data_IF_090063364766
#
_entry.id   IF_090063364766
#
_cell.length_a   1.000
_cell.length_b   1.000
_cell.length_c   1.000
_cell.angle_alpha   90.00
_cell.angle_beta   90.00
_cell.angle_gamma   90.00
#
_symmetry.space_group_name_H-M   'P 1'
#
loop_
_entity.id
_entity.type
_entity.pdbx_description
1 polymer ?
#
# COMPACT_ATOMS: atom_id res chain seq x y z
N UNK A 1 15.28 -45.50 55.24
CA UNK A 1 13.40 -45.32 55.69
C UNK A 1 13.11 -43.99 54.76
N UNK A 2 13.19 -43.46 55.94
CA UNK A 2 12.39 -41.96 55.65
C UNK A 2 13.21 -41.08 54.85
N UNK A 3 14.46 -41.20 54.37
CA UNK A 3 15.16 -40.80 53.17
C UNK A 3 14.63 -40.87 51.79
N UNK A 4 14.62 -42.34 51.37
CA UNK A 4 13.95 -43.43 50.42
C UNK A 4 12.36 -42.58 50.58
N UNK A 5 11.70 -42.48 51.03
CA UNK A 5 9.80 -41.52 51.31
C UNK A 5 10.01 -40.20 50.83
N UNK A 6 10.93 -39.54 51.11
CA UNK A 6 10.92 -38.57 50.96
C UNK A 6 11.84 -37.99 49.43
N UNK A 7 12.64 -38.56 48.85
CA UNK A 7 12.74 -38.77 47.32
C UNK A 7 11.84 -39.57 46.89
N UNK A 8 10.98 -40.20 46.52
CA UNK A 8 9.63 -40.92 46.06
C UNK A 8 8.80 -40.01 46.29
N UNK A 9 8.67 -39.49 46.99
CA UNK A 9 7.50 -37.75 47.27
C UNK A 9 8.12 -37.17 46.07
N UNK A 10 8.82 -36.59 45.88
CA UNK A 10 9.64 -35.28 45.38
C UNK A 10 9.78 -35.67 43.60
N UNK A 11 9.40 -37.18 43.70
CA UNK A 11 9.78 -37.71 42.20
C UNK A 11 8.23 -37.84 41.82
N UNK A 12 7.32 -37.80 42.37
CA UNK A 12 5.58 -38.36 42.32
C UNK A 12 5.37 -36.84 42.62
N UNK A 13 6.33 -35.95 42.63
CA UNK A 13 4.99 -34.70 42.84
C UNK A 13 5.58 -33.89 42.10
N UNK A 14 6.64 -33.76 40.94
CA UNK A 14 7.77 -34.01 39.72
C UNK A 14 6.64 -34.35 38.29
N UNK A 15 6.44 -35.65 38.96
CA UNK A 15 5.48 -36.16 37.91
C UNK A 15 4.10 -35.68 37.42
N UNK A 16 3.56 -35.37 38.80
CA UNK A 16 2.10 -34.69 39.05
C UNK A 16 2.54 -33.32 38.47
N UNK A 17 2.93 -33.06 38.59
CA UNK A 17 3.24 -31.31 37.89
C UNK A 17 3.79 -31.56 36.33
N UNK A 18 4.68 -32.31 36.00
CA UNK A 18 5.00 -32.69 34.51
C UNK A 18 3.71 -32.76 33.67
N UNK A 19 2.55 -33.84 34.01
CA UNK A 19 1.35 -34.24 33.61
C UNK A 19 0.51 -32.81 33.37
N UNK A 20 0.52 -31.65 34.46
CA UNK A 20 -0.52 -30.80 34.54
C UNK A 20 0.14 -29.59 33.45
N UNK A 21 1.55 -29.74 33.54
CA UNK A 21 2.23 -28.95 32.20
C UNK A 21 1.58 -29.71 30.85
N UNK A 22 1.75 -31.05 30.52
CA UNK A 22 1.26 -31.83 29.62
C UNK A 22 -0.07 -31.37 29.16
N UNK A 23 -0.42 -31.63 30.18
CA UNK A 23 -2.39 -31.32 29.77
C UNK A 23 -2.60 -29.82 29.62
N UNK A 24 -2.00 -28.57 29.83
CA UNK A 24 -1.87 -27.26 29.55
C UNK A 24 -1.19 -27.08 28.47
N UNK A 25 -0.26 -27.75 28.08
CA UNK A 25 0.32 -27.77 26.60
C UNK A 25 -0.83 -28.10 25.34
N UNK A 26 -1.49 -29.27 25.50
CA UNK A 26 -2.44 -29.66 24.94
C UNK A 26 -3.58 -29.30 24.56
N UNK A 27 -3.90 -28.52 25.68
CA UNK A 27 -4.91 -27.52 25.65
C UNK A 27 -4.29 -26.26 24.90
N UNK A 28 -3.29 -25.67 24.94
CA UNK A 28 -2.72 -24.69 24.24
C UNK A 28 -2.82 -24.97 22.83
N UNK A 29 -2.30 -25.84 22.53
CA UNK A 29 -1.96 -26.49 21.39
C UNK A 29 -2.91 -26.22 20.25
N UNK A 30 -4.40 -26.95 20.83
CA UNK A 30 -5.26 -26.91 20.38
C UNK A 30 -6.49 -26.07 20.03
N UNK A 31 -6.03 -24.73 21.30
CA UNK A 31 -6.57 -23.92 21.14
C UNK A 31 -5.73 -23.02 19.93
N UNK A 32 -4.46 -22.56 19.76
CA UNK A 32 -3.93 -22.26 18.65
C UNK A 32 -3.99 -22.67 17.83
N UNK A 33 -4.09 -24.17 17.34
CA UNK A 33 -5.05 -24.49 16.33
C UNK A 33 -6.36 -24.46 15.43
N UNK A 34 -7.52 -24.33 16.24
CA UNK A 34 -8.42 -23.85 16.15
C UNK A 34 -8.32 -22.19 15.97
N UNK A 35 -8.01 -21.65 16.70
CA UNK A 35 -7.88 -20.08 16.01
C UNK A 35 -7.00 -19.77 15.27
N UNK A 36 -5.95 -20.85 14.47
CA UNK A 36 -5.07 -20.65 13.22
C UNK A 36 -6.28 -21.08 12.29
N UNK A 37 -6.81 -21.97 12.28
CA UNK A 37 -7.61 -22.82 11.39
C UNK A 37 -8.89 -21.38 10.98
N UNK A 38 -9.41 -20.36 12.04
CA UNK A 38 -10.43 -19.64 11.83
C UNK A 38 -9.94 -18.22 11.27
N UNK A 39 -8.93 -18.21 11.58
CA UNK A 39 -8.49 -17.34 10.85
C UNK A 39 -7.56 -17.12 9.62
N UNK A 40 -7.09 -18.16 9.36
CA UNK A 40 -7.70 -18.90 7.71
C UNK A 40 -8.35 -18.96 7.21
N UNK A 41 -9.96 -19.00 7.49
CA UNK A 41 -11.17 -19.27 6.84
C UNK A 41 -11.25 -17.63 6.22
N UNK A 42 -11.02 -16.76 7.52
CA UNK A 42 -12.08 -15.88 7.22
C UNK A 42 -10.83 -14.15 6.61
N UNK A 43 -9.51 -15.23 5.76
CA UNK A 43 -8.24 -14.77 5.55
C UNK A 43 -9.18 -15.02 4.04
N UNK A 44 -8.91 -16.62 3.76
CA UNK A 44 -9.42 -16.76 2.36
C UNK A 44 -11.15 -15.78 1.92
N UNK A 45 -12.19 -15.87 2.69
CA UNK A 45 -12.92 -15.41 2.38
C UNK A 45 -12.94 -13.84 2.13
N UNK A 46 -12.41 -13.24 2.93
CA UNK A 46 -11.23 -11.98 2.41
C UNK A 46 -10.86 -11.70 1.04
N UNK A 47 -10.02 -12.58 0.61
CA UNK A 47 -8.67 -12.56 0.02
C UNK A 47 -9.61 -12.39 -1.34
N UNK A 48 -10.68 -12.71 -2.02
CA UNK A 48 -11.54 -13.02 -3.02
C UNK A 48 -11.74 -11.62 -2.81
N UNK A 49 -12.47 -10.95 -2.49
CA UNK A 49 -13.47 -9.37 -2.33
C UNK A 49 -12.23 -8.59 -2.35
N UNK A 50 -11.24 -8.86 -2.01
CA UNK A 50 -10.20 -7.74 -1.70
C UNK A 50 -9.37 -7.55 -3.17
N UNK A 51 -9.20 -8.76 -3.35
CA UNK A 51 -8.21 -9.75 -4.97
C UNK A 51 -9.25 -8.48 -5.85
N UNK A 52 -10.84 -8.80 -5.93
CA UNK A 52 -11.98 -8.54 -6.72
C UNK A 52 -11.57 -6.35 -6.78
N UNK A 53 -11.39 -6.44 -5.81
CA UNK A 53 -11.62 -4.62 -5.32
C UNK A 53 -10.46 -3.83 -6.44
N UNK A 54 -9.18 -4.71 -5.85
CA UNK A 54 -7.88 -4.10 -6.49
C UNK A 54 -7.75 -3.77 -8.26
N UNK A 55 -8.34 -5.35 -8.60
CA UNK A 55 -8.35 -5.35 -9.65
C UNK A 55 -9.16 -4.61 -10.48
N UNK A 56 -10.45 -3.95 -10.05
CA UNK A 56 -11.19 -3.24 -10.72
C UNK A 56 -10.51 -1.88 -10.89
N UNK A 57 -9.78 -1.57 -10.21
CA UNK A 57 -8.50 -0.45 -10.31
C UNK A 57 -7.96 -0.08 -11.11
N UNK A 58 -7.27 -1.28 -11.51
CA UNK A 58 -5.93 -1.51 -12.09
C UNK A 58 -6.04 -1.25 -13.87
N UNK A 59 -7.39 -1.33 -14.66
CA UNK A 59 -7.67 -0.88 -15.83
C UNK A 59 -7.54 0.61 -15.91
N UNK A 60 -8.03 1.55 -15.06
CA UNK A 60 -8.25 2.90 -14.32
C UNK A 60 -6.56 3.69 -14.69
N UNK A 61 -5.59 2.51 -13.80
CA UNK A 61 -4.05 3.04 -14.05
C UNK A 61 -2.94 2.24 -14.71
N UNK A 62 -3.74 2.33 -16.06
CA UNK A 62 -2.99 1.93 -17.20
C UNK A 62 -2.27 0.60 -17.21
N UNK A 63 -3.28 -0.40 -16.48
CA UNK A 63 -2.86 -1.77 -16.18
C UNK A 63 -3.95 -3.35 -16.18
N UNK A 64 -5.12 -2.75 -17.46
CA UNK A 64 -5.96 -3.24 -18.18
C UNK A 64 -6.13 -4.52 -18.50
N UNK A 65 -5.41 -5.23 -18.17
CA UNK A 65 -4.85 -6.82 -18.79
C UNK A 65 -4.30 -7.67 -17.12
N UNK A 66 -3.55 -6.88 -16.48
CA UNK A 66 -3.10 -6.99 -15.16
C UNK A 66 -4.11 -7.69 -14.11
N UNK A 67 -3.44 -8.77 -13.20
CA UNK A 67 -3.97 -9.45 -11.75
C UNK A 67 -3.47 -9.24 -11.00
N UNK A 68 -3.88 -9.00 -9.86
CA UNK A 68 -3.16 -9.00 -8.29
C UNK A 68 -4.59 -10.22 -7.93
N UNK A 69 -3.60 -11.73 -7.13
CA UNK A 69 -4.07 -12.56 -6.34
C UNK A 69 -3.63 -13.12 -4.99
N UNK A 70 -3.77 -13.52 -4.30
CA UNK A 70 -3.80 -13.79 -3.35
C UNK A 70 -3.41 -15.31 -3.13
N UNK A 71 -2.25 -16.00 -2.47
CA UNK A 71 -1.90 -17.20 -2.11
C UNK A 71 -1.80 -17.61 -0.50
N UNK A 72 -1.98 -18.61 -0.60
CA UNK A 72 -2.20 -19.34 0.64
C UNK A 72 -0.99 -20.37 1.46
N UNK A 73 0.59 -19.88 1.79
CA UNK A 73 1.12 -20.99 1.97
C UNK A 73 1.02 -21.70 3.38
N UNK A 74 0.61 -22.51 4.01
CA UNK A 74 0.68 -23.33 5.34
C UNK A 74 2.27 -23.33 6.03
N UNK A 75 2.54 -22.73 7.05
CA UNK A 75 3.55 -22.50 7.76
C UNK A 75 3.00 -23.14 8.94
N UNK A 76 4.72 -22.84 10.00
CA UNK A 76 4.28 -23.81 11.16
C UNK A 76 3.59 -22.25 11.64
N UNK A 77 3.09 -22.41 12.92
CA UNK A 77 2.36 -21.45 13.89
C UNK A 77 3.18 -20.71 14.36
N UNK A 78 3.07 -19.08 14.14
CA UNK A 78 3.55 -18.04 14.58
C UNK A 78 2.89 -16.88 15.04
N UNK A 79 3.19 -15.83 15.82
CA UNK A 79 2.18 -15.01 15.79
C UNK A 79 1.05 -14.07 14.94
N UNK A 80 1.53 -14.30 13.75
CA UNK A 80 0.67 -13.99 12.95
C UNK A 80 -0.57 -15.24 11.89
N UNK A 81 -0.13 -16.26 12.70
CA UNK A 81 -1.29 -17.31 12.55
C UNK A 81 -0.38 -18.53 12.15
N UNK A 82 -1.12 -19.49 11.18
CA UNK A 82 -0.47 -20.70 10.18
C UNK A 82 -0.21 -20.52 8.88
N UNK A 83 -0.64 -19.30 8.40
CA UNK A 83 -0.17 -19.44 6.82
C UNK A 83 0.59 -18.17 6.86
N UNK A 84 1.54 -17.97 5.35
CA UNK A 84 2.11 -16.99 4.74
C UNK A 84 1.52 -16.39 3.85
N UNK A 85 0.59 -15.51 3.68
CA UNK A 85 -0.15 -14.45 2.31
C UNK A 85 0.78 -14.18 1.52
N UNK A 86 1.01 -14.71 0.38
CA UNK A 86 1.70 -14.15 -1.21
C UNK A 86 0.76 -13.07 -1.80
N UNK A 87 1.05 -12.16 -2.35
CA UNK A 87 0.48 -11.56 -3.36
C UNK A 87 1.06 -11.73 -4.03
N UNK A 88 0.58 -11.81 -5.41
CA UNK A 88 1.21 -12.79 -6.62
C UNK A 88 0.29 -11.81 -7.93
N UNK A 89 1.26 -11.39 -8.75
CA UNK A 89 1.07 -10.60 -9.61
C UNK A 89 1.39 -10.81 -11.44
N UNK A 90 0.41 -11.13 -11.94
CA UNK A 90 0.38 -11.40 -13.42
C UNK A 90 -0.32 -10.25 -14.39
N UNK A 91 0.92 -9.77 -15.45
CA UNK A 91 1.07 -8.60 -15.76
C UNK A 91 0.20 -8.08 -16.77
N UNK A 92 -0.02 -9.38 -17.61
CA UNK A 92 -1.06 -9.35 -18.65
C UNK A 92 -1.28 -10.65 -19.02
N UNK A 93 -2.57 -10.70 -19.69
CA UNK A 93 -2.72 -12.07 -19.64
C UNK A 93 -2.08 -12.93 -20.70
N UNK A 94 -1.92 -14.18 -20.07
CA UNK A 94 -0.91 -15.42 -20.51
C UNK A 94 0.70 -15.05 -19.89
N UNK A 95 0.70 -14.27 -19.16
CA UNK A 95 1.98 -14.12 -18.33
C UNK A 95 1.94 -15.12 -16.99
N UNK A 96 2.43 -15.74 -16.75
CA UNK A 96 2.80 -16.04 -15.20
C UNK A 96 2.77 -15.62 -14.08
N UNK A 97 1.65 -15.66 -12.67
CA UNK A 97 2.02 -15.18 -11.97
C UNK A 97 2.99 -15.18 -11.08
N UNK A 98 3.54 -14.24 -10.68
CA UNK A 98 4.66 -14.59 -9.86
C UNK A 98 4.51 -13.69 -8.91
N UNK A 99 5.43 -13.35 -7.49
CA UNK A 99 5.53 -12.66 -6.18
C UNK A 99 5.38 -11.27 -6.59
N UNK A 100 4.72 -10.56 -6.10
CA UNK A 100 4.76 -8.94 -6.21
C UNK A 100 6.25 -8.28 -6.47
N UNK A 101 6.49 -8.82 -4.99
CA UNK A 101 8.05 -8.36 -4.70
C UNK A 101 9.06 -8.39 -5.62
N UNK A 102 8.89 -9.10 -6.64
CA UNK A 102 9.73 -9.42 -7.52
C UNK A 102 9.91 -9.34 -9.02
N UNK A 103 8.67 -8.98 -9.15
CA UNK A 103 8.10 -8.72 -10.52
C UNK A 103 8.01 -6.95 -11.15
N UNK A 104 7.66 -6.16 -9.94
CA UNK A 104 7.00 -4.73 -10.48
C UNK A 104 8.45 -3.65 -10.80
N UNK A 105 7.98 -2.63 -12.14
CA UNK A 105 8.63 -2.12 -11.82
C UNK A 105 8.06 -0.56 -10.73
N UNK A 106 9.37 0.19 -10.60
CA UNK A 106 9.27 0.98 -9.51
C UNK A 106 7.66 1.89 -9.54
N UNK A 107 7.43 2.40 -11.16
CA UNK A 107 6.10 3.54 -11.13
C UNK A 107 5.09 2.12 -11.17
N UNK A 108 5.12 0.63 -11.38
CA UNK A 108 3.82 -0.07 -11.22
C UNK A 108 3.57 -0.50 -10.61
N UNK A 109 4.72 -0.78 -9.53
CA UNK A 109 4.24 -1.15 -7.87
C UNK A 109 3.69 0.38 -7.17
N UNK A 110 3.78 1.70 -7.15
CA UNK A 110 3.47 2.74 -6.87
C UNK A 110 2.50 2.48 -6.92
N UNK A 111 1.71 2.54 -8.40
CA UNK A 111 0.69 2.37 -9.07
C UNK A 111 -0.80 0.97 -8.33
N UNK A 112 -0.22 0.24 -7.88
CA UNK A 112 -0.56 -1.36 -7.36
C UNK A 112 -0.23 -1.13 -6.10
N UNK A 113 0.19 -0.50 -5.01
CA UNK A 113 0.76 0.31 -4.24
C UNK A 113 -0.66 1.04 -3.47
N UNK A 114 -0.84 2.01 -4.72
CA UNK A 114 -2.19 3.06 -4.47
C UNK A 114 -3.62 1.83 -4.55
N UNK A 115 -3.64 1.42 -5.86
CA UNK A 115 -4.82 0.47 -6.01
C UNK A 115 -5.08 -0.40 -4.51
N UNK A 116 -4.34 -1.25 -4.16
CA UNK A 116 -4.53 -1.68 -2.74
C UNK A 116 -4.74 -0.69 -1.71
N UNK A 117 -3.76 0.52 -1.57
CA UNK A 117 -4.60 1.31 -0.48
C UNK A 117 -5.63 2.45 -0.20
N UNK A 118 -6.01 2.10 -1.74
CA UNK A 118 -7.44 2.66 -1.78
C UNK A 118 -8.62 1.46 -2.06
N UNK A 119 -8.16 -0.03 -1.89
CA UNK A 119 -9.32 -0.88 -1.74
C UNK A 119 -8.67 -1.24 -0.44
N UNK A 120 -8.13 -0.89 0.37
CA UNK A 120 -7.98 -1.14 1.85
C UNK A 120 -8.69 0.34 2.91
N UNK A 121 -8.84 1.11 2.02
CA UNK A 121 -9.09 2.36 3.06
C UNK A 121 -9.64 2.57 4.11
N UNK A 122 -10.97 1.55 4.29
CA UNK A 122 -11.69 1.48 5.44
C UNK A 122 -11.21 0.78 6.64
N UNK A 123 -10.23 -0.12 6.16
CA UNK A 123 -9.73 -0.90 7.52
C UNK A 123 -7.83 -1.27 7.26
N UNK A 124 -7.38 0.20 6.69
CA UNK A 124 -5.63 0.06 7.00
C UNK A 124 -5.92 1.47 8.28
N UNK A 125 -5.44 1.46 9.43
CA UNK A 125 -5.09 2.72 9.95
C UNK A 125 -3.85 3.51 9.45
N UNK A 126 -2.90 3.12 8.80
CA UNK A 126 -2.23 3.87 7.97
C UNK A 126 -2.31 5.69 7.90
N UNK A 127 -1.87 6.81 8.95
CA UNK A 127 -2.24 8.41 8.46
C UNK A 127 -1.75 8.87 7.41
N UNK A 128 -0.49 8.41 7.04
CA UNK A 128 0.06 9.30 6.11
C UNK A 128 0.21 8.01 5.22
N UNK A 129 0.44 8.44 3.32
CA UNK A 129 1.09 7.48 2.71
C UNK A 129 1.77 8.55 1.24
N UNK A 130 3.00 8.27 1.45
CA UNK A 130 3.78 8.64 0.25
C UNK A 130 3.82 7.88 -1.30
N UNK A 131 3.41 8.78 -2.27
CA UNK A 131 3.64 8.32 -3.67
C UNK A 131 4.94 8.47 -4.10
N UNK A 132 5.35 7.73 -4.74
CA UNK A 132 6.92 8.05 -5.70
C UNK A 132 6.64 7.49 -7.32
N UNK A 133 6.93 8.24 -7.98
CA UNK A 133 7.17 7.70 -9.50
C UNK A 133 5.65 7.29 -9.50
N UNK A 134 4.27 7.29 -9.05
CA UNK A 134 3.00 6.97 -9.23
C UNK A 134 2.80 7.14 -11.15
N UNK A 135 3.23 7.91 -11.38
CA UNK A 135 2.70 8.89 -12.89
C UNK A 135 3.83 8.30 -13.83
N UNK A 136 4.92 7.37 -13.30
CA UNK A 136 6.06 7.33 -14.30
C UNK A 136 5.32 6.53 -15.48
N UNK A 137 5.61 6.93 -16.96
CA UNK A 137 5.50 6.04 -17.97
C UNK A 137 3.87 6.34 -18.32
N UNK A 138 2.70 7.35 -17.50
CA UNK A 138 1.94 7.02 -18.28
C UNK A 138 1.44 8.70 -18.30
N UNK A 139 0.68 9.19 -18.45
CA UNK A 139 -0.04 10.47 -19.00
C UNK A 139 -1.38 10.28 -19.23
N UNK A 140 -2.22 11.59 -19.80
CA UNK A 140 -3.40 11.83 -19.97
C UNK A 140 -4.38 11.34 -19.34
N UNK A 141 -5.52 10.46 -19.76
CA UNK A 141 -6.98 9.85 -18.75
C UNK A 141 -5.93 9.21 -17.39
N UNK A 142 -4.83 8.65 -17.35
CA UNK A 142 -4.34 7.89 -16.71
C UNK A 142 -3.76 8.47 -15.58
N UNK A 143 -2.92 9.39 -15.88
CA UNK A 143 -2.50 10.48 -14.81
C UNK A 143 -3.48 11.05 -13.75
N UNK A 144 -5.08 11.17 -15.02
CA UNK A 144 -6.33 12.01 -14.06
C UNK A 144 -7.02 10.94 -13.69
N UNK A 145 -6.76 9.83 -13.64
CA UNK A 145 -7.59 8.17 -12.55
C UNK A 145 -5.95 8.60 -11.35
N UNK A 146 -4.83 8.61 -11.53
CA UNK A 146 -4.29 8.22 -10.64
C UNK A 146 -4.73 9.64 -9.81
N UNK A 147 -4.77 10.37 -10.14
CA UNK A 147 -4.73 12.05 -9.07
C UNK A 147 -5.90 12.03 -8.80
N UNK A 148 -7.25 11.53 -9.22
CA UNK A 148 -8.13 11.61 -8.78
C UNK A 148 -8.36 10.20 -7.63
N UNK A 149 -8.10 8.97 -7.53
CA UNK A 149 -7.64 8.45 -6.42
C UNK A 149 -7.45 8.58 -5.34
N UNK A 150 -5.77 9.34 -5.54
CA UNK A 150 -5.02 10.09 -4.64
C UNK A 150 -5.89 10.99 -3.51
N UNK A 151 -6.67 11.47 -4.08
CA UNK A 151 -7.45 12.92 -3.79
C UNK A 151 -8.39 12.44 -2.77
N UNK A 152 -8.83 11.29 -3.44
CA UNK A 152 -10.29 10.37 -2.60
C UNK A 152 -9.70 9.88 -1.29
N UNK A 153 -8.46 9.78 -1.60
CA UNK A 153 -7.53 8.94 -0.03
C UNK A 153 -7.16 9.80 0.69
N UNK A 154 -6.94 11.20 0.13
CA UNK A 154 -6.66 12.32 0.84
C UNK A 154 -7.69 12.82 1.87
N UNK A 155 -9.34 12.60 1.73
CA UNK A 155 -10.41 12.88 2.56
C UNK A 155 -10.06 12.30 3.70
N UNK A 156 -9.79 11.03 4.00
CA UNK A 156 -9.69 10.43 5.34
C UNK A 156 -8.38 10.34 5.76
N UNK A 157 -7.34 10.71 5.12
CA UNK A 157 -5.62 11.06 5.56
C UNK A 157 -4.45 11.57 4.53
N UNK A 158 -3.33 11.96 4.81
CA UNK A 158 -2.82 12.54 4.51
C UNK A 158 -1.78 11.82 3.42
N UNK A 159 -1.90 12.47 2.17
CA UNK A 159 -1.32 11.87 0.89
C UNK A 159 -0.57 12.53 0.45
N UNK A 160 0.48 11.87 -0.07
CA UNK A 160 2.27 12.95 -0.21
C UNK A 160 2.32 11.90 -1.37
N UNK A 161 2.80 12.98 -2.65
CA UNK A 161 3.02 12.47 -4.20
C UNK A 161 3.94 13.49 -4.89
N UNK A 162 5.08 12.65 -5.12
CA UNK A 162 5.71 13.30 -5.89
C UNK A 162 5.52 12.58 -7.53
N UNK A 163 5.40 14.01 -8.05
CA UNK A 163 4.76 14.23 -9.15
C UNK A 163 5.07 15.35 -10.82
N UNK A 164 5.09 14.55 -11.63
CA UNK A 164 5.98 15.53 -12.87
C UNK A 164 4.66 15.55 -13.73
N UNK A 165 3.58 15.31 -13.83
CA UNK A 165 2.33 14.95 -14.43
C UNK A 165 1.56 16.29 -13.77
N UNK A 166 0.80 17.54 -14.65
CA UNK A 166 -0.07 17.98 -14.49
C UNK A 166 -1.76 17.38 -14.50
N UNK A 167 -2.37 16.36 -14.58
CA UNK A 167 -3.06 15.78 -14.37
C UNK A 167 -3.25 15.53 -12.79
N UNK A 168 -1.74 14.95 -12.20
CA UNK A 168 -1.53 14.36 -10.95
C UNK A 168 -1.93 15.86 -9.97
N UNK A 169 -1.05 16.59 -10.28
CA UNK A 169 -0.86 17.59 -9.72
C UNK A 169 -1.88 18.55 -9.00
N UNK A 170 -2.45 18.73 -10.33
CA UNK A 170 -3.61 19.74 -10.36
C UNK A 170 -4.87 19.15 -9.06
N UNK A 171 -4.98 17.68 -9.17
CA UNK A 171 -5.85 16.79 -8.16
C UNK A 171 -5.37 17.11 -6.67
N UNK A 172 -4.40 18.08 -6.21
CA UNK A 172 -4.04 18.25 -5.09
C UNK A 172 -4.77 19.39 -4.25
N UNK A 173 -5.17 18.87 -3.01
CA UNK A 173 -5.78 19.67 -2.00
C UNK A 173 -4.62 21.39 -1.79
N UNK A 174 -3.65 20.48 -2.23
CA UNK A 174 -2.18 21.59 -1.83
C UNK A 174 -0.85 21.39 -2.61
N UNK A 175 -0.34 22.09 -2.93
CA UNK A 175 0.70 21.89 -4.05
C UNK A 175 2.37 22.68 -3.42
N UNK A 176 3.41 21.98 -3.56
CA UNK A 176 4.18 22.56 -2.92
C UNK A 176 5.31 22.13 -4.05
N UNK A 177 6.44 23.25 -4.61
CA UNK A 177 7.11 23.15 -5.45
C UNK A 177 8.52 23.05 -5.07
N UNK A 178 9.68 22.18 -5.40
CA UNK A 178 10.80 21.77 -5.58
C UNK A 178 11.47 22.64 -6.26
N UNK A 179 12.46 23.66 -5.91
CA UNK A 179 13.44 24.57 -6.03
C UNK A 179 14.99 24.38 -6.17
N UNK A 180 15.47 24.14 -6.93
CA UNK A 180 17.29 23.80 -6.96
C UNK A 180 17.93 24.93 -6.86
N UNK A 181 18.72 25.64 -6.17
CA UNK A 181 19.41 26.76 -6.22
C UNK A 181 20.98 25.84 -6.23
N UNK A 182 21.71 26.38 -6.92
CA UNK A 182 23.38 26.29 -6.34
C UNK A 182 24.22 27.84 -6.50
N UNK A 183 24.38 27.44 -5.27
CA UNK A 183 25.52 28.39 -4.48
C UNK A 183 26.32 28.04 -3.50
N UNK A 184 28.01 28.38 -4.03
CA UNK A 184 29.07 28.76 -4.21
C UNK A 184 29.03 26.52 -4.25
N UNK A 185 28.98 26.19 -5.22
CA UNK A 185 29.07 24.73 -5.44
C UNK A 185 28.51 23.99 -4.91
N UNK A 186 27.57 23.91 -4.14
CA UNK A 186 26.67 22.87 -3.51
C UNK A 186 25.31 23.14 -3.89
N UNK A 187 24.68 22.35 -3.65
CA UNK A 187 22.88 22.01 -4.55
C UNK A 187 22.29 22.35 -3.21
N UNK A 188 21.57 23.70 -3.46
CA UNK A 188 20.38 23.23 -2.35
C UNK A 188 18.82 23.23 -2.75
N UNK A 189 17.63 22.66 -1.67
CA UNK A 189 16.72 22.14 -2.64
C UNK A 189 16.27 22.89 -1.15
N UNK A 190 15.06 23.69 -1.95
CA UNK A 190 14.02 24.90 -1.21
C UNK A 190 12.61 24.20 -1.64
N UNK A 191 11.70 23.84 -0.76
CA UNK A 191 10.30 23.84 -0.98
C UNK A 191 9.62 24.69 -0.36
N UNK A 192 8.34 25.24 -1.74
CA UNK A 192 7.84 26.58 -1.47
C UNK A 192 6.40 26.00 -1.85
N UNK A 193 5.34 26.48 -0.90
CA UNK A 193 4.22 26.46 -0.78
C UNK A 193 3.54 26.89 -1.82
N UNK A 194 3.12 26.88 -2.92
CA UNK A 194 1.97 27.35 -4.00
C UNK A 194 0.61 28.02 -3.42
N UNK A 195 0.56 29.41 -3.67
CA UNK A 195 -1.32 29.72 -3.54
C UNK A 195 -2.45 29.34 -4.82
N UNK A 196 -2.99 29.92 -5.17
CA UNK A 196 -3.79 29.82 -5.93
C UNK A 196 -3.11 30.34 -7.20
N UNK A 197 -2.61 31.55 -6.94
CA UNK A 197 -1.94 31.73 -8.55
C UNK A 197 -0.74 31.14 -9.13
N UNK A 198 0.04 31.00 -8.17
CA UNK A 198 1.24 30.09 -8.23
C UNK A 198 0.93 28.69 -8.60
N UNK A 199 -0.08 27.77 -8.47
CA UNK A 199 -1.01 26.62 -8.74
C UNK A 199 -1.05 26.97 -10.05
N UNK A 200 -1.94 27.92 -11.02
CA UNK A 200 -2.32 28.24 -12.21
C UNK A 200 -0.49 28.16 -13.05
N UNK A 201 0.40 29.37 -12.56
CA UNK A 201 1.30 28.98 -13.51
C UNK A 201 1.94 27.95 -13.33
N UNK A 202 2.40 26.95 -12.20
CA UNK A 202 2.84 26.04 -12.00
C UNK A 202 2.22 24.69 -13.05
N UNK A 203 1.04 24.46 -12.97
CA UNK A 203 0.13 24.06 -13.95
C UNK A 203 0.39 23.33 -15.10
N UNK A 204 0.39 24.99 -15.73
CA UNK A 204 0.78 26.21 -16.99
C UNK A 204 2.49 25.79 -17.47
N UNK A 205 3.25 25.58 -16.30
CA UNK A 205 4.56 25.30 -16.60
C UNK A 205 4.76 24.11 -17.10
N UNK A 206 4.02 23.04 -16.14
CA UNK A 206 3.81 21.35 -16.33
C UNK A 206 3.18 21.21 -17.50
N UNK A 207 2.54 21.99 -18.39
CA UNK A 207 1.45 21.66 -19.46
C UNK A 207 2.29 21.93 -20.55
N UNK A 208 3.04 23.22 -20.36
CA UNK A 208 3.39 24.12 -21.71
C UNK A 208 5.20 24.50 -21.82
N UNK A 209 5.79 23.64 -20.97
CA UNK A 209 6.90 23.60 -20.80
C UNK A 209 7.83 25.24 -20.53
N UNK A 210 8.67 25.51 -21.26
CA UNK A 210 9.33 26.74 -21.50
C UNK A 210 8.43 27.94 -21.49
N UNK A 211 7.54 28.09 -22.11
CA UNK A 211 6.55 28.80 -23.01
C UNK A 211 5.17 28.97 -22.58
N UNK A 212 5.42 29.58 -21.47
CA UNK A 212 3.56 29.82 -21.46
C UNK A 212 3.03 30.43 -21.84
N UNK A 213 1.88 30.03 -22.75
CA UNK A 213 0.81 31.11 -23.32
C UNK A 213 -0.39 30.81 -22.75
N UNK A 214 -1.01 32.78 -23.07
CA UNK A 214 -2.52 32.67 -22.48
C UNK A 214 -3.35 31.07 -22.28
N UNK A 215 -3.58 30.81 -24.02
CA UNK A 215 -4.29 29.07 -23.73
C UNK A 215 -3.66 28.25 -22.73
N UNK A 216 -2.19 28.29 -22.58
CA UNK A 216 -2.20 27.13 -21.54
C UNK A 216 -2.48 27.42 -20.42
N UNK A 217 -2.29 28.75 -19.72
CA UNK A 217 -3.05 29.31 -18.35
C UNK A 217 -4.59 29.62 -18.30
N UNK A 218 -5.22 29.45 -19.51
CA UNK A 218 -6.61 29.36 -19.37
C UNK A 218 -6.98 27.46 -19.06
N UNK A 219 -6.49 26.62 -20.05
CA UNK A 219 -6.14 25.30 -19.80
C UNK A 219 -5.63 24.68 -18.28
N UNK A 220 -4.50 25.02 -17.33
CA UNK A 220 -4.43 25.11 -16.11
C UNK A 220 -5.73 25.66 -15.34
N UNK A 221 -5.90 26.75 -15.59
CA UNK A 221 -7.05 27.05 -14.77
C UNK A 221 -8.49 26.16 -14.72
N UNK A 222 -8.58 25.44 -15.78
CA UNK A 222 -9.96 24.91 -16.05
C UNK A 222 -9.62 23.39 -15.43
N UNK A 223 -8.13 23.31 -15.15
CA UNK A 223 -7.95 21.92 -14.53
C UNK A 223 -7.92 22.48 -13.34
N UNK A 224 -7.95 23.10 -12.91
CA UNK A 224 -7.94 23.54 -11.19
C UNK A 224 -9.45 23.62 -10.95
N UNK A 225 -10.61 24.15 -11.84
CA UNK A 225 -11.65 24.33 -11.84
C UNK A 225 -12.70 23.21 -11.30
N UNK A 226 -12.18 22.10 -11.57
CA UNK A 226 -12.89 20.95 -11.59
C UNK A 226 -12.74 20.55 -10.45
N UNK A 227 -12.25 21.38 -9.35
CA UNK A 227 -11.87 20.69 -8.43
C UNK A 227 -13.03 21.50 -7.24
N UNK A 228 -13.92 22.54 -7.51
CA UNK A 228 -14.45 23.17 -6.44
C UNK A 228 -15.47 22.42 -5.99
#
# INVERSE_FOLDING_TARGET
RQQACLEERRELEQLSDLAEIEKQLDKASGELKSLGLSLRAKRHQTADRFSANVNTLLPALGMPKAKLSLEFEAIEAHAHGIDRVNFLWQAHAGAQARLLAKTASGGELSRIALAISTASAQSNPTPTLIFDEADAGVGGAVGQAIGELMRDLGQTRQVLCVTHLPQVASQAHQQFKVLKREQDGLTYSDVQTLDTQDRIEEIARMLGGKEISTTTRLAAKEMLKLKG
#
